data_IF_740634776446
#
_entry.id   IF_740634776446
#
_cell.length_a   1.000
_cell.length_b   1.000
_cell.length_c   1.000
_cell.angle_alpha   90.00
_cell.angle_beta   90.00
_cell.angle_gamma   90.00
#
_symmetry.space_group_name_H-M   'P 1'
#
loop_
_entity.id
_entity.type
_entity.pdbx_description
1 polymer ?
#
# COMPACT_ATOMS: atom_id res chain seq x y z
N UNK A 1 16.73 -1.33 8.99
CA UNK A 1 17.61 -0.31 8.33
C UNK A 1 17.14 1.07 8.54
N UNK A 2 17.64 2.13 9.31
CA UNK A 2 17.43 3.44 9.18
C UNK A 2 18.27 4.12 8.17
N UNK A 3 17.40 4.45 7.01
CA UNK A 3 18.35 5.74 6.19
C UNK A 3 18.27 6.98 6.21
N UNK A 4 18.93 7.71 5.99
CA UNK A 4 19.15 9.30 6.46
C UNK A 4 17.75 9.43 5.58
N UNK A 5 16.86 10.27 6.17
CA UNK A 5 15.92 11.54 5.52
C UNK A 5 16.04 11.84 3.87
N UNK A 6 17.49 12.05 3.66
CA UNK A 6 17.52 12.63 2.09
C UNK A 6 17.92 11.36 1.58
N UNK A 7 18.39 10.27 1.78
CA UNK A 7 18.63 8.77 1.18
C UNK A 7 17.51 8.45 0.59
N UNK A 8 16.58 8.32 1.80
CA UNK A 8 15.04 7.49 1.56
C UNK A 8 14.49 8.92 0.44
N UNK A 9 14.71 9.99 0.36
CA UNK A 9 13.72 10.80 -0.17
C UNK A 9 14.60 10.34 -1.85
N UNK A 10 15.66 10.34 -2.17
CA UNK A 10 16.64 10.08 -3.59
C UNK A 10 15.74 8.38 -3.99
N UNK A 11 15.49 8.12 -3.15
CA UNK A 11 15.29 6.42 -3.22
C UNK A 11 14.05 6.44 -3.95
N UNK A 12 13.24 7.50 -3.14
CA UNK A 12 11.58 7.49 -3.79
C UNK A 12 11.71 7.98 -5.04
N UNK A 13 12.24 9.53 -4.86
CA UNK A 13 12.50 9.78 -6.25
C UNK A 13 12.77 8.99 -7.45
N UNK A 14 13.53 8.24 -7.35
CA UNK A 14 13.91 7.32 -8.15
C UNK A 14 13.22 6.26 -8.49
N UNK A 15 12.77 5.53 -8.06
CA UNK A 15 11.56 4.77 -7.97
C UNK A 15 10.17 5.73 -8.63
N UNK A 16 9.69 6.61 -8.11
CA UNK A 16 8.55 7.08 -8.79
C UNK A 16 9.33 7.39 -10.22
N UNK A 17 10.31 7.94 -10.54
CA UNK A 17 11.11 8.17 -11.92
C UNK A 17 10.57 6.64 -12.85
N UNK A 18 11.07 5.49 -12.12
CA UNK A 18 10.98 4.26 -12.78
C UNK A 18 9.07 3.55 -13.02
N UNK A 19 8.49 4.00 -11.94
CA UNK A 19 7.13 3.06 -11.67
C UNK A 19 6.19 4.40 -12.88
N UNK A 20 6.69 5.89 -13.43
CA UNK A 20 5.96 6.37 -13.88
C UNK A 20 6.17 6.43 -15.83
N UNK A 21 7.00 5.38 -16.03
CA UNK A 21 7.53 5.39 -17.23
C UNK A 21 7.28 3.82 -18.26
N UNK A 22 6.82 2.68 -16.69
CA UNK A 22 6.53 1.66 -17.20
C UNK A 22 4.85 1.30 -17.30
N UNK A 23 4.44 0.16 -17.82
CA UNK A 23 2.89 -0.05 -17.98
C UNK A 23 2.36 -0.29 -16.24
N UNK A 24 1.34 -0.05 -15.83
CA UNK A 24 0.58 -0.02 -14.60
C UNK A 24 1.24 -1.32 -13.84
N UNK A 25 0.99 -2.77 -14.90
CA UNK A 25 0.90 -4.06 -14.04
C UNK A 25 2.31 -4.38 -13.84
N UNK A 26 3.45 -3.98 -14.63
CA UNK A 26 4.75 -4.05 -14.28
C UNK A 26 5.25 -3.04 -13.22
N UNK A 27 4.51 -2.10 -13.08
CA UNK A 27 5.18 -1.30 -11.67
C UNK A 27 3.92 -1.65 -10.36
N UNK A 28 3.17 -2.18 -10.34
CA UNK A 28 2.52 -2.72 -9.04
C UNK A 28 3.49 -3.96 -8.76
N UNK A 29 3.99 -5.11 -10.37
CA UNK A 29 4.67 -6.15 -9.63
C UNK A 29 5.98 -5.62 -9.09
N UNK A 30 6.62 -4.66 -9.74
CA UNK A 30 7.67 -4.05 -9.00
C UNK A 30 7.70 -3.50 -7.69
N UNK A 31 6.34 -2.89 -7.19
CA UNK A 31 5.85 -2.68 -5.86
C UNK A 31 6.23 -3.82 -4.98
N UNK A 32 5.49 -5.05 -5.37
CA UNK A 32 5.42 -6.14 -4.84
C UNK A 32 6.45 -6.77 -4.39
N UNK A 33 7.43 -7.09 -5.62
CA UNK A 33 8.92 -7.61 -5.50
C UNK A 33 9.94 -6.50 -4.04
N UNK A 34 9.38 -4.96 -4.06
CA UNK A 34 10.41 -4.11 -3.63
C UNK A 34 9.59 -4.44 -1.72
N UNK A 35 8.12 -5.27 -1.50
CA UNK A 35 7.59 -5.35 -0.60
C UNK A 35 8.48 -6.20 0.43
N UNK A 36 8.32 -7.31 -0.64
CA UNK A 36 9.26 -8.44 -0.40
C UNK A 36 10.62 -8.44 0.28
N UNK A 37 11.20 -7.80 -0.54
CA UNK A 37 12.41 -7.30 0.14
C UNK A 37 12.85 -6.84 1.53
N UNK A 38 11.68 -5.56 1.53
CA UNK A 38 11.73 -5.02 3.07
C UNK A 38 11.04 -5.98 3.89
N UNK A 39 10.68 -7.17 3.71
CA UNK A 39 9.96 -7.88 4.43
C UNK A 39 10.87 -9.73 5.19
N UNK A 40 11.83 -9.36 4.02
CA UNK A 40 13.09 -10.01 4.05
C UNK A 40 14.15 -9.54 4.96
N UNK A 41 14.43 -8.19 4.60
CA UNK A 41 15.02 -7.41 5.58
C UNK A 41 14.88 -6.17 6.57
N UNK A 42 13.75 -6.98 7.31
CA UNK A 42 13.38 -5.80 8.69
C UNK A 42 12.73 -7.09 9.41
N UNK A 43 13.22 -8.30 9.91
CA UNK A 43 12.91 -9.71 10.59
C UNK A 43 12.32 -8.93 11.98
N UNK A 44 12.70 -7.83 12.63
CA UNK A 44 12.40 -7.48 13.86
C UNK A 44 10.96 -6.64 13.95
N UNK A 45 10.33 -6.18 12.75
CA UNK A 45 9.72 -5.61 12.30
C UNK A 45 8.23 -7.01 12.21
N UNK A 46 8.96 -7.39 11.18
CA UNK A 46 8.23 -8.73 11.03
C UNK A 46 7.75 -9.38 11.92
N UNK A 47 8.52 -10.04 12.63
CA UNK A 47 8.36 -10.75 14.31
C UNK A 47 6.92 -10.04 15.19
N UNK A 48 6.98 -8.63 15.07
CA UNK A 48 6.23 -7.78 15.83
C UNK A 48 4.80 -7.77 14.96
N UNK A 49 5.05 -7.52 13.85
CA UNK A 49 3.27 -7.65 12.54
C UNK A 49 3.21 -9.42 13.28
N UNK A 50 3.76 -10.20 13.26
CA UNK A 50 2.96 -11.45 13.45
C UNK A 50 2.57 -11.86 14.97
N UNK A 51 3.00 -11.01 15.67
CA UNK A 51 2.90 -11.14 16.70
C UNK A 51 1.26 -10.75 17.21
N UNK A 52 1.52 -9.37 16.64
CA UNK A 52 -0.12 -8.76 16.49
C UNK A 52 -0.57 -9.31 15.90
N UNK A 53 -0.76 -9.72 14.76
CA UNK A 53 -1.55 -10.73 14.02
C UNK A 53 -2.07 -11.51 14.57
N UNK A 54 -1.48 -12.75 15.21
CA UNK A 54 -1.75 -13.74 16.29
C UNK A 54 -2.57 -13.27 17.24
N UNK A 55 -2.53 -11.96 17.70
CA UNK A 55 -2.90 -11.49 19.06
C UNK A 55 -4.17 -11.27 18.79
N UNK A 56 -4.68 -10.06 17.28
CA UNK A 56 -6.11 -9.90 17.31
C UNK A 56 -6.32 -10.75 16.12
N UNK A 57 -6.19 -11.62 15.53
CA UNK A 57 -7.16 -12.10 14.40
C UNK A 57 -7.11 -13.51 15.00
N UNK A 58 -6.66 -13.94 16.20
CA UNK A 58 -6.60 -15.15 16.89
C UNK A 58 -5.94 -16.38 15.98
N UNK A 59 -5.34 -16.75 14.83
CA UNK A 59 -4.48 -17.45 14.26
C UNK A 59 -3.44 -18.07 14.16
N UNK A 60 -3.18 -19.37 14.19
CA UNK A 60 -1.52 -19.89 14.31
C UNK A 60 -0.40 -18.89 13.70
N UNK A 61 0.66 -19.30 14.13
CA UNK A 61 2.45 -18.37 13.92
C UNK A 61 2.14 -19.06 12.12
N UNK A 62 1.87 -19.69 11.57
CA UNK A 62 2.37 -20.05 10.27
C UNK A 62 1.27 -19.03 9.21
N UNK A 63 -0.25 -19.03 10.03
CA UNK A 63 -1.24 -18.07 9.43
C UNK A 63 -0.80 -16.81 8.94
N UNK A 64 -0.50 -16.16 10.67
CA UNK A 64 -0.02 -14.99 10.73
C UNK A 64 1.03 -14.83 9.95
N UNK A 65 2.15 -15.08 9.82
CA UNK A 65 3.32 -14.86 9.05
C UNK A 65 2.94 -14.69 7.23
N UNK A 66 1.96 -15.65 7.05
CA UNK A 66 1.83 -15.45 5.75
C UNK A 66 1.16 -14.60 5.24
N UNK A 67 -0.25 -13.68 6.43
CA UNK A 67 -0.78 -13.08 6.37
C UNK A 67 0.30 -11.17 6.10
N UNK A 68 1.01 -11.52 7.04
CA UNK A 68 2.41 -10.83 7.15
C UNK A 68 2.92 -10.23 5.80
N UNK A 69 3.78 -11.59 5.20
CA UNK A 69 3.96 -11.12 4.13
C UNK A 69 3.09 -10.91 2.83
N UNK A 70 2.00 -11.26 3.01
CA UNK A 70 1.16 -10.99 2.02
C UNK A 70 0.77 -9.45 2.49
N UNK A 71 0.61 -9.03 3.33
CA UNK A 71 0.64 -7.27 3.40
C UNK A 71 1.74 -6.44 3.16
N UNK A 72 2.82 -6.92 3.08
CA UNK A 72 4.13 -6.64 2.74
C UNK A 72 4.09 -6.27 1.09
N UNK A 73 4.18 -7.31 0.40
CA UNK A 73 3.69 -7.20 -1.05
C UNK A 73 3.00 -5.71 -1.33
N UNK A 74 1.66 -6.25 -0.85
CA UNK A 74 0.61 -5.37 -0.94
C UNK A 74 1.01 -4.31 -0.58
N UNK A 75 1.49 -3.28 0.37
CA UNK A 75 2.47 -2.42 0.88
C UNK A 75 3.01 -1.94 -0.19
N UNK A 76 3.53 -3.05 -0.91
CA UNK A 76 4.55 -2.38 -2.27
C UNK A 76 4.01 -2.04 -3.30
N UNK A 77 3.05 -3.07 -3.67
CA UNK A 77 1.90 -2.33 -4.42
C UNK A 77 1.32 -1.13 -4.33
N UNK A 78 0.89 -1.04 -3.34
CA UNK A 78 -0.01 0.67 -2.98
C UNK A 78 1.19 1.31 -2.79
N UNK A 79 2.44 1.46 -2.70
CA UNK A 79 3.27 2.33 -2.73
C UNK A 79 3.79 2.81 -4.42
N UNK A 80 3.47 1.63 -4.75
CA UNK A 80 3.77 1.89 -6.52
C UNK A 80 2.67 2.70 -7.04
N UNK A 81 1.74 2.07 -6.73
CA UNK A 81 -0.06 2.51 -7.26
C UNK A 81 0.07 4.21 -6.58
N UNK A 82 0.27 4.80 -5.46
CA UNK A 82 0.51 6.33 -4.93
C UNK A 82 0.81 6.82 -5.76
N UNK A 83 2.98 6.32 -6.02
CA UNK A 83 3.62 7.35 -6.93
C UNK A 83 3.10 7.21 -8.16
N UNK A 84 2.09 6.62 -8.57
CA UNK A 84 1.81 6.58 -9.88
C UNK A 84 0.44 7.73 -10.40
N UNK A 85 -0.17 7.67 -9.38
CA UNK A 85 -1.67 8.17 -9.12
C UNK A 85 -1.15 9.73 -9.76
N UNK A 86 -0.41 10.73 -9.54
CA UNK A 86 -0.16 11.77 -10.47
C UNK A 86 -0.19 11.86 -12.12
N UNK A 87 0.18 10.73 -12.36
CA UNK A 87 0.26 10.02 -14.07
C UNK A 87 -1.10 9.41 -14.21
N UNK A 88 -1.55 8.78 -13.36
CA UNK A 88 -3.02 7.76 -14.11
C UNK A 88 -4.02 8.98 -13.99
N UNK A 89 -4.08 9.93 -13.17
CA UNK A 89 -5.61 11.15 -13.33
C UNK A 89 -6.17 10.43 -13.05
N UNK A 90 -7.24 11.24 -14.05
CA UNK A 90 -8.69 10.60 -14.37
C UNK A 90 -8.83 8.80 -14.47
N UNK A 91 -7.48 8.67 -15.44
CA UNK A 91 -7.91 7.19 -15.40
C UNK A 91 -7.45 6.08 -14.67
N UNK A 92 -7.25 6.56 -13.02
CA UNK A 92 -7.75 5.46 -11.60
C UNK A 92 -9.22 4.84 -11.84
N UNK A 93 -9.87 5.21 -12.43
CA UNK A 93 -11.29 5.38 -12.53
C UNK A 93 -11.57 4.07 -13.46
N UNK A 94 -10.65 3.51 -14.05
CA UNK A 94 -10.45 2.37 -15.03
C UNK A 94 -10.29 1.19 -13.75
N UNK A 95 -9.66 1.58 -13.07
CA UNK A 95 -8.85 0.40 -11.65
C UNK A 95 -9.88 0.07 -10.83
N UNK A 96 -10.95 1.34 -10.66
CA UNK A 96 -11.63 1.12 -9.10
C UNK A 96 -13.01 0.79 -9.45
N UNK A 97 -13.51 0.20 -8.43
CA UNK A 97 -15.14 0.34 -8.21
C UNK A 97 -15.68 1.09 -6.75
N UNK A 98 -16.49 1.78 -6.91
CA UNK A 98 -17.17 2.47 -5.90
C UNK A 98 -18.18 1.90 -5.38
N UNK A 99 -17.87 0.98 -3.84
CA UNK A 99 -18.91 0.75 -2.77
C UNK A 99 -19.91 1.47 -1.90
N UNK A 100 -20.89 1.68 -1.90
CA UNK A 100 -21.42 2.76 -0.48
C UNK A 100 -21.36 4.20 -1.01
N UNK A 101 -21.29 4.12 -2.15
CA UNK A 101 -21.57 5.75 -3.18
C UNK A 101 -22.74 6.78 -2.64
N UNK A 102 -23.64 5.88 -1.88
CA UNK A 102 -25.04 6.60 -1.07
C UNK A 102 -25.26 6.92 -0.07
N UNK A 103 -24.36 6.43 1.12
CA UNK A 103 -24.01 6.68 2.13
C UNK A 103 -22.99 8.33 2.01
N UNK A 104 -22.39 8.83 1.42
CA UNK A 104 -21.34 9.57 1.25
C UNK A 104 -22.77 10.69 0.17
N UNK A 105 -23.46 10.26 -0.46
CA UNK A 105 -24.09 10.93 -1.18
C UNK A 105 -25.57 11.42 -0.61
N UNK A 106 -26.04 10.68 0.62
CA UNK A 106 -27.31 11.26 1.80
C UNK A 106 -26.64 12.40 2.47
N UNK A 107 -24.90 11.63 2.99
CA UNK A 107 -24.64 12.83 3.95
C UNK A 107 -24.00 14.07 3.66
N UNK A 108 -23.96 14.18 2.14
CA UNK A 108 -23.20 15.51 1.27
C UNK A 108 -24.79 16.26 1.43
N UNK A 109 -26.10 15.71 1.57
CA UNK A 109 -27.00 16.09 0.91
C UNK A 109 -27.76 17.26 2.21
N UNK A 110 -27.09 16.40 3.33
CA UNK A 110 -26.93 17.02 4.70
C UNK A 110 -27.06 18.67 4.96
N UNK A 111 -25.85 18.93 3.87
CA UNK A 111 -25.42 20.06 4.07
C UNK A 111 -24.28 20.40 5.32
N UNK A 112 -23.83 19.55 6.11
CA UNK A 112 -23.17 19.70 6.94
C UNK A 112 -21.50 19.11 7.38
N UNK A 113 -21.07 19.21 6.08
CA UNK A 113 -19.75 18.66 5.53
C UNK A 113 -19.60 16.65 5.58
N UNK A 114 -19.10 16.10 5.57
CA UNK A 114 -18.14 14.69 5.52
C UNK A 114 -17.31 14.71 5.85
N UNK A 115 -17.05 13.48 7.30
CA UNK A 115 -16.23 12.52 7.62
C UNK A 115 -15.77 11.58 6.95
N UNK A 116 -14.72 11.36 6.30
CA UNK A 116 -14.11 9.97 5.34
C UNK A 116 -13.10 9.36 6.58
N UNK A 117 -13.72 8.16 7.06
CA UNK A 117 -13.04 7.72 8.07
C UNK A 117 -11.69 6.37 7.37
#
# INVERSE_FOLDING_TARGET
MKLSQNATWFTLKGFRWIVNRASHSFSVKLGEWIGLLVWLFSPSRVDRAEARCVKVLQVGVTTARSIVKESYRNLGRGLAEVLRLPTLGSGIMNYVEIHGEENLREALSKGKGVICL
#
